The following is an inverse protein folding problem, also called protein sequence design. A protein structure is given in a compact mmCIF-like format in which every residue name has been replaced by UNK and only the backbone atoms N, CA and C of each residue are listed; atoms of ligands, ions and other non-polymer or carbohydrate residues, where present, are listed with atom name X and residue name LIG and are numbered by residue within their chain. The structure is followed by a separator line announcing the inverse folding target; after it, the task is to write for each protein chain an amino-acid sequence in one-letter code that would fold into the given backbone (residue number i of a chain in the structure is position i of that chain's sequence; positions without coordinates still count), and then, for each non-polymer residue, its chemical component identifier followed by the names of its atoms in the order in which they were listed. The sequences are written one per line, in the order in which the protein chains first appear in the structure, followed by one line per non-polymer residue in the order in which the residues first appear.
data_IF_799799692044
#
_entry.id   IF_799799692044
#
_cell.length_a   1.000
_cell.length_b   1.000
_cell.length_c   1.000
_cell.angle_alpha   90.00
_cell.angle_beta   90.00
_cell.angle_gamma   90.00
#
_symmetry.space_group_name_H-M   'P 1'
#
loop_
_entity.id
_entity.type
_entity.pdbx_description
1 polymer ?
#
# COMPACT_ATOMS: atom_id res chain seq x y z
N UNK A 1 15.51 11.29 6.95
CA UNK A 1 16.96 11.13 5.87
C UNK A 1 16.59 11.68 5.04
N UNK A 2 17.95 11.86 4.40
CA UNK A 2 17.43 12.56 2.45
C UNK A 2 17.52 11.40 1.48
N UNK A 3 16.44 11.54 0.96
CA UNK A 3 15.71 10.24 0.23
C UNK A 3 16.63 10.54 -0.92
N UNK A 4 17.15 9.31 -1.28
CA UNK A 4 18.22 9.35 -2.62
C UNK A 4 17.32 9.25 -3.82
N UNK A 5 17.67 9.60 -4.80
CA UNK A 5 17.18 9.22 -6.01
C UNK A 5 16.71 7.76 -6.59
N UNK A 6 17.76 7.05 -6.14
CA UNK A 6 17.53 5.75 -6.15
C UNK A 6 16.69 5.06 -5.06
N UNK A 7 16.52 5.50 -4.22
CA UNK A 7 15.51 5.37 -3.11
C UNK A 7 14.07 5.31 -3.40
N UNK A 8 13.81 6.86 -4.09
CA UNK A 8 12.57 6.99 -4.50
C UNK A 8 11.83 6.25 -5.71
N UNK A 9 13.08 5.76 -6.48
CA UNK A 9 12.90 4.75 -7.74
C UNK A 9 12.35 3.22 -6.83
N UNK A 10 13.52 2.85 -6.18
CA UNK A 10 13.40 1.57 -5.67
C UNK A 10 11.58 1.69 -4.74
N UNK A 11 11.08 2.48 -4.15
CA UNK A 11 9.91 3.06 -3.76
C UNK A 11 9.07 2.94 -4.69
N UNK A 12 8.96 3.36 -5.71
CA UNK A 12 7.86 3.65 -7.09
C UNK A 12 7.80 2.06 -7.69
N UNK A 13 9.05 1.58 -7.96
CA UNK A 13 8.92 0.07 -8.30
C UNK A 13 8.10 -0.70 -7.73
N UNK A 14 8.61 -0.92 -6.01
CA UNK A 14 7.85 -1.45 -5.04
C UNK A 14 6.28 -1.18 -5.39
N UNK A 15 5.84 0.00 -5.33
CA UNK A 15 4.50 0.40 -4.91
C UNK A 15 4.00 0.21 -6.10
N UNK A 16 4.70 0.06 -6.90
CA UNK A 16 3.74 -0.73 -8.88
C UNK A 16 3.73 -1.66 -8.14
N UNK A 17 4.00 -2.24 -8.06
CA UNK A 17 4.25 -4.01 -8.01
C UNK A 17 2.92 -4.10 -6.38
N UNK A 18 3.25 -3.53 -5.71
CA UNK A 18 2.01 -3.54 -4.23
C UNK A 18 0.45 -3.15 -4.97
N UNK A 19 0.71 -2.38 -6.07
CA UNK A 19 -0.31 -1.44 -6.66
C UNK A 19 -0.96 -2.39 -7.93
N UNK A 20 -0.55 -3.02 -8.59
CA UNK A 20 -0.79 -4.41 -9.10
C UNK A 20 -1.73 -5.43 -8.80
N UNK A 21 -1.29 -5.86 -7.44
CA UNK A 21 -1.58 -7.10 -6.82
C UNK A 21 -2.52 -6.93 -5.91
N UNK A 22 -2.92 -5.25 -5.85
CA UNK A 22 -3.94 -4.89 -4.87
C UNK A 22 -5.48 -5.25 -5.89
N UNK A 23 -4.95 -5.67 -7.01
CA UNK A 23 -6.00 -5.88 -8.07
C UNK A 23 -6.20 -7.50 -8.73
N UNK A 24 -4.69 -7.75 -9.01
CA UNK A 24 -4.66 -8.98 -9.08
C UNK A 24 -4.98 -10.37 -7.89
N UNK A 25 -4.22 -10.12 -6.85
CA UNK A 25 -4.92 -10.50 -5.29
C UNK A 25 -3.93 -12.59 -5.48
N UNK A 26 -3.29 -12.23 -6.34
CA UNK A 26 -2.37 -13.35 -6.18
C UNK A 26 -1.46 -13.92 -5.58
N UNK A 27 -0.04 -12.88 -5.39
CA UNK A 27 0.91 -12.83 -4.55
C UNK A 27 1.48 -12.32 -3.73
N UNK A 28 -0.14 -11.48 -2.88
CA UNK A 28 -0.27 -11.08 -1.77
C UNK A 28 0.56 -9.76 -1.57
N UNK A 29 1.10 -9.58 -2.30
CA UNK A 29 2.51 -8.42 -2.03
C UNK A 29 1.36 -7.14 -1.73
N UNK A 30 0.03 -6.84 -1.89
CA UNK A 30 -0.52 -5.90 -1.28
C UNK A 30 -1.15 -6.00 0.41
N UNK A 31 -0.56 -7.02 0.57
CA UNK A 31 -0.73 -7.43 1.96
C UNK A 31 0.30 -6.31 3.17
N UNK A 32 0.36 -5.51 4.26
CA UNK A 32 0.65 -4.86 4.96
C UNK A 32 1.79 -4.96 5.67
N UNK A 33 2.01 -6.74 5.77
CA UNK A 33 2.89 -6.81 6.33
C UNK A 33 4.66 -6.99 5.05
N UNK A 34 3.88 -7.49 3.91
CA UNK A 34 4.76 -7.70 2.33
C UNK A 34 5.18 -6.07 2.08
N UNK A 35 4.01 -5.34 1.51
CA UNK A 35 4.60 -4.22 1.53
C UNK A 35 5.27 -3.25 2.71
N UNK A 36 4.93 -3.28 3.52
CA UNK A 36 6.04 -2.57 4.71
C UNK A 36 7.24 -2.96 4.60
N UNK A 37 7.39 -4.19 5.04
CA UNK A 37 8.92 -4.52 4.96
C UNK A 37 9.77 -4.39 3.10
N UNK A 38 9.17 -4.62 2.24
CA UNK A 38 9.69 -4.08 1.01
C UNK A 38 10.24 -2.76 0.78
N UNK A 39 9.58 -1.79 1.72
CA UNK A 39 9.60 -0.33 1.61
C UNK A 39 10.84 0.25 3.16
N UNK A 40 10.24 -0.68 3.89
CA UNK A 40 11.49 -0.55 5.21
C UNK A 40 13.07 -0.97 4.66
N UNK A 41 13.06 -1.98 3.76
CA UNK A 41 14.47 -2.67 3.26
C UNK A 41 14.61 -1.70 1.99
N UNK A 42 14.05 -0.79 1.58
CA UNK A 42 14.76 0.03 0.53
C UNK A 42 15.03 1.28 1.17
N UNK A 43 14.24 1.89 2.39
CA UNK A 43 14.45 2.76 3.39
C UNK A 43 15.95 2.77 3.84
N UNK A 44 15.86 1.22 4.38
CA UNK A 44 17.46 1.23 5.13
C UNK A 44 16.94 0.27 6.83
N UNK A 45 15.39 0.42 6.70
CA UNK A 45 15.41 0.21 8.11
C UNK A 45 13.91 -0.44 8.28
N UNK A 46 14.48 -2.10 8.12
CA UNK A 46 13.50 -3.01 7.79
C UNK A 46 12.80 -3.27 8.93
N UNK A 47 13.88 -3.38 10.00
CA UNK A 47 12.78 -3.61 11.65
C UNK A 47 11.55 -2.52 11.88
N UNK A 48 11.84 -1.34 11.86
CA UNK A 48 10.54 -0.48 11.72
C UNK A 48 9.36 -0.77 10.93
N UNK A 49 10.05 -1.45 8.99
CA UNK A 49 9.06 -1.53 8.50
C UNK A 49 8.02 -2.90 8.81
N UNK A 50 8.80 -3.77 9.55
CA UNK A 50 8.77 -5.05 9.53
C UNK A 50 7.14 -4.74 10.72
N UNK A 51 7.70 -3.96 11.65
CA UNK A 51 6.70 -3.29 12.89
C UNK A 51 5.15 -2.98 12.51
N UNK A 52 5.81 -1.60 11.51
CA UNK A 52 4.55 -1.37 10.81
C UNK A 52 4.09 -2.29 10.53
N UNK A 53 4.24 -3.11 9.52
CA UNK A 53 3.34 -4.49 8.54
C UNK A 53 2.92 -5.13 9.57
N UNK A 54 3.35 -5.53 10.78
CA UNK A 54 2.71 -6.66 11.52
C UNK A 54 1.40 -6.23 12.17
N UNK A 55 1.88 -4.49 12.51
CA UNK A 55 0.45 -3.48 13.35
C UNK A 55 -0.19 -3.69 11.99
N UNK A 56 -0.36 -3.40 10.92
CA UNK A 56 -1.00 -2.94 9.71
C UNK A 56 -1.72 -4.24 9.57
N UNK A 57 -1.31 -5.38 9.41
CA UNK A 57 -1.46 -6.62 9.27
C UNK A 57 -2.86 -7.23 9.66
N UNK A 58 -2.70 -6.70 11.25
CA UNK A 58 -3.60 -7.37 12.06
C UNK A 58 -4.75 -6.31 12.23
N UNK A 59 -4.84 -5.40 11.55
CA UNK A 59 -5.97 -4.46 11.24
C UNK A 59 -6.96 -4.90 9.90
N UNK A 60 -5.86 -5.30 8.82
CA UNK A 60 -6.07 -5.59 7.24
C UNK A 60 -6.74 -6.78 7.22
N UNK A 61 -6.66 -7.64 7.96
CA UNK A 61 -6.94 -9.24 8.65
C UNK A 61 -8.63 -9.25 7.51
N UNK A 62 -9.70 -8.48 8.08
CA UNK A 62 -10.85 -8.00 7.44
C UNK A 62 -10.84 -7.40 6.32
N UNK A 63 -9.94 -6.89 5.61
CA UNK A 63 -9.91 -6.47 4.06
C UNK A 63 -9.69 -7.54 3.13
N UNK A 64 -10.75 -7.82 2.71
CA UNK A 64 -11.31 -8.59 1.86
C UNK A 64 -11.78 -8.09 0.36
N UNK A 65 -11.80 -8.31 -0.71
CA UNK A 65 -12.78 -7.92 -1.91
C UNK A 65 -14.06 -8.89 -1.65
N UNK A 66 -15.08 -8.61 -1.67
CA UNK A 66 -15.84 -10.06 -1.68
C UNK A 66 -17.38 -9.01 -2.97
N UNK A 67 -17.42 -9.76 -4.28
CA UNK A 67 -18.12 -9.25 -5.21
C UNK A 67 -17.76 -7.90 -5.62
N UNK A 68 -18.64 -7.18 -5.71
CA UNK A 68 -18.35 -5.67 -5.71
C UNK A 68 -18.28 -4.89 -4.98
N UNK A 69 -17.62 -5.44 -3.97
CA UNK A 69 -17.39 -5.03 -2.61
C UNK A 69 -16.17 -4.28 -2.61
N UNK A 70 -15.63 -3.38 -2.27
CA UNK A 70 -14.58 -3.27 -2.55
C UNK A 70 -13.86 -2.64 -1.57
N UNK A 71 -13.04 -3.72 -0.42
CA UNK A 71 -12.12 -3.04 0.94
C UNK A 71 -11.26 -2.17 0.95
N UNK A 72 -11.16 -1.60 1.81
CA UNK A 72 -10.21 -0.14 1.89
C UNK A 72 -8.93 -0.55 1.11
N UNK A 73 -7.98 0.02 0.75
CA UNK A 73 -6.70 -0.11 0.21
C UNK A 73 -5.52 -0.24 1.03
N UNK A 74 -5.22 -1.37 1.22
CA UNK A 74 -4.04 -2.14 1.94
C UNK A 74 -2.69 -1.77 1.67
N UNK A 75 -2.68 -1.15 0.39
CA UNK A 75 -1.51 -1.70 -0.14
C UNK A 75 -0.95 -0.04 0.15
N UNK A 76 -1.21 1.31 -0.51
CA UNK A 76 -1.51 2.48 -0.48
C UNK A 76 -1.07 2.90 0.86
N UNK A 77 -2.23 2.38 1.59
CA UNK A 77 -2.30 2.47 3.15
C UNK A 77 -1.05 2.17 3.89
N UNK A 78 0.03 0.87 3.67
CA UNK A 78 1.07 0.43 3.89
C UNK A 78 2.34 1.24 3.36
N UNK A 79 2.32 1.41 2.35
CA UNK A 79 3.43 2.07 1.47
C UNK A 79 3.42 3.24 2.31
N UNK A 80 2.39 4.56 2.34
CA UNK A 80 2.40 5.49 2.68
C UNK A 80 2.48 5.74 3.94
N UNK A 81 2.36 4.67 5.17
CA UNK A 81 2.56 5.14 6.70
C UNK A 81 4.40 4.59 6.89
N UNK A 82 4.53 3.64 6.28
CA UNK A 82 5.90 2.95 6.64
C UNK A 82 6.67 4.35 5.82
N UNK A 83 6.75 4.70 4.75
CA UNK A 83 7.43 6.24 4.06
C UNK A 83 7.52 7.15 5.19
N UNK A 84 6.29 7.14 5.43
CA UNK A 84 6.22 8.89 6.80
C UNK A 84 7.00 8.43 8.33
N UNK A 85 6.73 7.20 8.36
CA UNK A 85 7.61 6.94 10.24
C UNK A 85 9.18 6.89 9.78
N UNK A 86 9.64 5.90 8.57
CA UNK A 86 11.15 6.24 8.22
C UNK A 86 11.73 7.31 7.63
N UNK A 87 10.88 7.71 6.64
CA UNK A 87 11.76 9.06 6.12
C UNK A 87 11.29 10.41 6.51
N UNK A 88 10.25 10.61 7.38
CA UNK A 88 9.43 12.01 7.69
C UNK A 88 9.83 11.64 9.47
N UNK A 89 10.29 10.72 9.69
CA UNK A 89 10.53 10.90 11.60
C UNK A 89 9.58 10.53 12.40
N UNK A 90 8.62 10.38 11.78
CA UNK A 90 7.13 10.57 12.37
C UNK A 90 7.13 9.18 13.46
N UNK A 91 5.97 8.96 14.51
CA UNK A 91 5.72 7.77 15.37
C UNK A 91 5.40 6.84 14.95
N UNK A 92 5.74 5.54 15.12
CA UNK A 92 4.49 4.62 14.01
C UNK A 92 3.14 4.65 14.58
N UNK A 93 3.35 4.94 15.93
CA UNK A 93 1.60 5.38 16.23
C UNK A 93 1.09 6.50 15.05
N UNK A 94 1.58 7.58 14.64
CA UNK A 94 1.33 8.26 13.94
C UNK A 94 0.94 7.86 12.30
N UNK A 95 2.30 7.31 12.21
CA UNK A 95 2.09 6.12 10.93
C UNK A 95 0.40 5.41 10.63
N UNK A 96 0.47 4.87 11.81
CA UNK A 96 -1.01 3.96 12.38
C UNK A 96 -2.41 4.88 12.23
N UNK A 97 -2.40 5.90 12.53
CA UNK A 97 -3.22 7.04 12.62
C UNK A 97 -3.61 7.51 11.11
N UNK A 98 -2.93 7.57 10.66
CA UNK A 98 -2.77 8.04 8.96
C UNK A 98 -3.23 7.04 8.14
N UNK A 99 -2.78 5.63 8.59
CA UNK A 99 -3.06 4.32 7.72
C UNK A 99 -4.71 4.24 7.29
N UNK A 100 -5.60 4.38 8.11
CA UNK A 100 -7.14 4.39 8.12
C UNK A 100 -7.66 5.26 6.98
N UNK A 101 -7.41 6.33 7.19
CA UNK A 101 -7.78 7.74 6.15
C UNK A 101 -7.32 7.04 5.08
N UNK A 102 -5.76 7.06 4.76
CA UNK A 102 -5.54 6.58 3.34
C UNK A 102 -5.81 5.37 2.89
N UNK A 103 -6.32 4.33 3.65
CA UNK A 103 -6.81 3.33 2.92
C UNK A 103 -8.24 3.80 2.47
N UNK A 104 -9.08 4.29 3.08
CA UNK A 104 -10.31 4.89 2.72
C UNK A 104 -10.00 5.52 1.10
N UNK A 105 -9.26 6.75 1.23
CA UNK A 105 -8.61 7.29 -0.14
C UNK A 105 -8.11 6.43 -1.29
N UNK A 106 -7.60 5.71 -0.47
CA UNK A 106 -7.04 4.65 -1.91
C UNK A 106 -8.33 3.34 -2.47
N UNK A 107 -9.51 3.54 -1.51
CA UNK A 107 -10.34 2.32 -1.72
C UNK A 107 -11.24 3.07 -2.84
N UNK A 108 -11.23 4.78 -2.43
CA UNK A 108 -12.09 5.67 -3.92
C UNK A 108 -11.86 6.04 -5.06
N UNK A 109 -10.37 5.94 -5.00
CA UNK A 109 -9.20 5.78 -5.74
C UNK A 109 -9.53 4.35 -6.86
N UNK A 110 -9.12 3.50 -6.14
CA UNK A 110 -9.46 1.85 -7.30
C UNK A 110 -10.72 1.88 -7.85
N UNK A 111 -11.97 2.29 -6.68
CA UNK A 111 -13.16 2.16 -7.44
C UNK A 111 -13.11 3.22 -8.81
N UNK A 112 -12.66 4.43 -9.17
CA UNK A 112 -12.81 5.22 -10.10
C UNK A 112 -11.97 4.62 -11.36
N UNK A 113 -10.78 4.01 -11.06
CA UNK A 113 -9.67 3.09 -11.84
C UNK A 113 -10.69 2.02 -12.42
N UNK A 114 -11.03 1.05 -11.32
CA UNK A 114 -12.10 0.10 -11.95
C UNK A 114 -13.60 0.34 -12.80
N UNK A 115 -13.37 1.72 -12.69
CA UNK A 115 -14.72 2.27 -13.42
C UNK A 115 -14.49 2.57 -14.57
N UNK A 116 -13.66 2.86 -14.64
CA UNK A 116 -12.81 3.52 -16.16
C UNK A 116 -12.20 2.40 -16.75
N UNK A 117 -11.97 1.19 -16.18
CA UNK A 117 -11.20 -0.09 -16.77
C UNK A 117 -13.19 -0.43 -17.78
N UNK A 118 -13.67 -0.67 -17.37
CA UNK A 118 -14.88 -0.77 -18.45
C UNK A 118 -14.69 0.11 -19.82
N UNK A 119 -14.31 0.87 -20.19
CA UNK A 119 -14.27 2.09 -21.31
C UNK A 119 -12.68 0.67 -21.96
N UNK A 120 -11.94 0.30 -21.84
CA UNK A 120 -10.93 -0.64 -21.86
C UNK A 120 -11.37 -1.87 -22.41
N UNK A 121 -12.79 -2.55 -21.69
CA UNK A 121 -13.38 -3.76 -21.94
C UNK A 121 -14.54 -3.13 -23.60
N UNK A 122 -14.87 -2.42 -23.59
CA UNK A 122 -15.70 -1.58 -24.77
C UNK A 122 -14.69 -1.01 -26.09
N UNK A 123 -14.01 -0.94 -25.58
CA UNK A 123 -13.01 -0.20 -26.64
C UNK A 123 -12.28 -1.00 -27.53
N UNK A 124 -11.70 -2.37 -26.48
CA UNK A 124 -10.91 -3.98 -26.82
C UNK A 124 -12.07 -4.53 -28.01
N UNK A 125 -13.37 -4.07 -28.46
CA UNK A 125 -13.98 -5.49 -29.67
C UNK A 125 -14.05 -5.27 -30.67
#
# INVERSE_FOLDING_TARGET
MEITLLQIVLVFIVACIAGMESVLDEFQFHRPLIACTLIGAVLGDMKTGIIIGGTLEMIALGWMNIGAAVAPDAALASIISTVLVIAGHQSIGAGIALAIPLAAAGQVLTIIVRTITVAFQHGGG
#
